data_IF_989951160515
#
_entry.id   IF_989951160515
#
_cell.length_a   1.000
_cell.length_b   1.000
_cell.length_c   1.000
_cell.angle_alpha   90.00
_cell.angle_beta   90.00
_cell.angle_gamma   90.00
#
_symmetry.space_group_name_H-M   'P 1'
#
loop_
_entity.id
_entity.type
_entity.pdbx_description
1 polymer ?
#
# COMPACT_ATOMS: atom_id res chain seq x y z
N UNK A 1 16.36 1.84 38.15
CA UNK A 1 16.81 2.03 36.74
C UNK A 1 17.81 2.94 36.62
N UNK A 2 18.70 3.36 35.45
CA UNK A 2 19.62 4.36 34.79
C UNK A 2 19.65 4.29 33.51
N UNK A 3 19.42 6.15 33.47
CA UNK A 3 20.21 6.30 32.12
C UNK A 3 20.75 7.92 32.25
N UNK A 4 21.57 7.72 31.23
CA UNK A 4 22.74 8.26 30.63
C UNK A 4 22.40 9.10 28.80
N UNK A 5 22.69 10.59 29.29
CA UNK A 5 22.01 11.40 28.10
C UNK A 5 23.32 12.52 28.15
N UNK A 6 22.92 12.56 26.96
CA UNK A 6 24.97 13.85 26.47
C UNK A 6 23.73 14.35 25.74
N UNK A 7 23.81 15.56 25.88
CA UNK A 7 23.79 16.90 25.41
C UNK A 7 21.88 16.74 25.01
N UNK A 8 21.14 16.06 25.69
CA UNK A 8 19.55 15.42 25.27
C UNK A 8 19.61 14.17 24.59
N UNK A 9 21.21 13.78 23.64
CA UNK A 9 20.61 12.37 23.35
C UNK A 9 21.02 11.17 24.30
N UNK A 10 20.28 9.86 23.77
CA UNK A 10 20.55 8.94 24.91
C UNK A 10 21.79 8.70 24.68
N UNK A 11 22.58 7.94 25.57
CA UNK A 11 24.14 6.83 25.58
C UNK A 11 23.35 5.76 25.57
N UNK A 12 23.25 5.00 24.40
CA UNK A 12 22.94 3.48 24.70
C UNK A 12 23.94 2.46 24.97
N UNK A 13 25.47 3.19 24.51
CA UNK A 13 26.44 2.45 25.23
C UNK A 13 27.87 3.31 25.57
N UNK A 14 28.39 2.98 26.70
CA UNK A 14 29.54 3.66 27.43
C UNK A 14 30.23 3.40 27.01
N UNK A 15 31.01 3.74 25.37
CA UNK A 15 32.15 3.41 25.16
C UNK A 15 33.19 4.25 25.76
N UNK A 16 35.03 3.59 25.63
CA UNK A 16 35.67 4.44 26.13
C UNK A 16 35.94 6.08 25.73
N UNK A 17 35.73 6.12 24.71
CA UNK A 17 35.40 7.66 24.05
C UNK A 17 33.96 8.45 24.89
N UNK A 18 33.01 7.83 25.01
CA UNK A 18 32.28 8.34 25.91
C UNK A 18 32.68 8.83 27.49
N UNK A 19 33.03 7.88 28.03
CA UNK A 19 33.81 7.97 29.28
C UNK A 19 34.75 9.22 29.66
N UNK A 20 36.00 9.36 28.27
CA UNK A 20 37.01 10.29 28.41
C UNK A 20 36.10 11.35 27.95
N UNK A 21 34.92 11.40 27.14
CA UNK A 21 34.25 12.78 26.93
C UNK A 21 33.25 13.30 28.33
N UNK A 22 32.73 12.20 28.72
CA UNK A 22 32.04 12.91 30.64
C UNK A 22 33.28 13.14 31.04
N UNK A 23 34.53 12.73 31.37
CA UNK A 23 35.43 13.24 32.09
C UNK A 23 35.90 15.11 31.97
N UNK A 24 35.80 14.95 30.22
CA UNK A 24 36.13 15.69 30.30
C UNK A 24 34.85 17.25 29.87
N UNK A 25 34.46 16.86 29.53
CA UNK A 25 32.95 17.68 29.94
C UNK A 25 31.89 17.09 30.43
N UNK A 26 31.72 17.06 31.79
CA UNK A 26 30.88 16.53 32.47
C UNK A 26 29.25 17.23 32.41
N UNK A 27 29.95 18.39 32.64
CA UNK A 27 28.29 19.25 31.74
C UNK A 27 27.50 18.86 31.08
N UNK A 28 28.31 18.38 29.97
CA UNK A 28 27.10 17.59 28.27
C UNK A 28 26.31 16.64 29.14
N UNK A 29 26.92 16.05 30.05
CA UNK A 29 26.24 14.23 30.28
C UNK A 29 24.98 14.84 31.51
N UNK A 30 23.92 14.21 31.69
CA UNK A 30 23.40 13.84 32.59
C UNK A 30 22.89 12.49 33.08
N UNK A 31 23.16 11.96 34.16
CA UNK A 31 22.55 10.42 34.82
C UNK A 31 21.42 11.14 35.50
N UNK A 32 20.54 10.20 35.07
CA UNK A 32 18.82 10.07 35.58
C UNK A 32 18.90 8.72 36.18
N UNK A 33 18.39 8.54 37.63
CA UNK A 33 18.29 7.24 38.69
C UNK A 33 17.05 7.85 38.52
N UNK A 34 16.36 6.18 38.27
CA UNK A 34 14.71 6.41 38.16
C UNK A 34 14.56 5.08 39.39
N UNK A 35 13.78 5.50 40.36
CA UNK A 35 13.06 4.62 41.05
C UNK A 35 11.65 4.57 40.86
N UNK A 36 11.38 3.43 40.09
CA UNK A 36 10.13 3.28 39.02
C UNK A 36 9.02 2.65 40.28
N UNK A 37 7.69 2.72 40.83
CA UNK A 37 6.86 1.94 41.47
C UNK A 37 6.86 0.77 40.64
N UNK A 38 6.15 -0.50 41.11
CA UNK A 38 6.00 -1.69 40.97
C UNK A 38 4.84 -1.82 39.22
N UNK A 39 4.18 -0.69 39.54
CA UNK A 39 3.02 -0.33 38.12
C UNK A 39 3.85 -0.14 36.96
N UNK A 40 5.26 0.65 36.99
CA UNK A 40 5.91 1.32 35.66
C UNK A 40 7.09 -0.21 36.00
N UNK A 41 7.63 -1.24 36.42
CA UNK A 41 8.16 -2.16 36.60
C UNK A 41 7.35 -2.80 35.71
N UNK A 42 5.76 -3.31 36.54
CA UNK A 42 5.04 -4.58 35.58
C UNK A 42 5.00 -4.45 33.75
N UNK A 43 4.66 -2.67 33.37
CA UNK A 43 4.09 -1.68 32.61
C UNK A 43 5.72 -1.98 31.69
N UNK A 44 7.09 -1.86 31.96
CA UNK A 44 8.11 -1.74 30.91
C UNK A 44 8.28 -3.39 30.81
N UNK A 45 8.27 -4.09 31.56
CA UNK A 45 8.12 -4.87 31.26
C UNK A 45 6.99 -6.18 30.46
N UNK A 46 5.92 -5.44 30.59
CA UNK A 46 4.86 -5.69 29.27
C UNK A 46 5.58 -4.71 27.96
N UNK A 47 6.26 -3.86 27.68
CA UNK A 47 6.68 -3.27 26.81
C UNK A 47 7.42 -4.17 26.29
N UNK A 48 8.72 -4.58 26.65
CA UNK A 48 10.00 -5.29 26.69
C UNK A 48 8.89 -6.48 25.86
N UNK A 49 8.06 -7.33 26.57
CA UNK A 49 7.32 -8.61 25.83
C UNK A 49 6.47 -8.17 24.98
N UNK A 50 6.15 -7.21 24.44
CA UNK A 50 5.47 -6.23 23.23
C UNK A 50 6.27 -6.27 22.15
N UNK A 51 7.26 -6.06 22.41
CA UNK A 51 8.16 -5.46 21.23
C UNK A 51 9.13 -6.57 20.79
N UNK A 52 9.87 -7.19 21.77
CA UNK A 52 10.77 -8.11 21.85
C UNK A 52 10.73 -9.18 20.93
N UNK A 53 11.42 -9.83 20.03
CA UNK A 53 11.45 -10.62 19.39
C UNK A 53 11.66 -12.54 20.44
N UNK A 54 12.72 -11.81 21.01
CA UNK A 54 13.07 -12.92 21.94
C UNK A 54 12.55 -12.61 23.95
N UNK A 55 11.89 -14.17 23.83
CA UNK A 55 11.33 -14.18 25.31
C UNK A 55 12.45 -14.64 26.01
N UNK A 56 13.55 -13.38 26.63
CA UNK A 56 14.05 -13.36 27.64
C UNK A 56 13.72 -13.81 29.35
N UNK A 57 14.13 -14.88 29.97
CA UNK A 57 13.48 -15.05 31.35
C UNK A 57 13.25 -14.15 32.41
N UNK A 58 14.52 -13.62 32.34
CA UNK A 58 14.85 -12.09 33.44
C UNK A 58 15.69 -11.24 32.66
N UNK A 59 15.49 -10.16 32.91
CA UNK A 59 15.72 -8.85 32.59
C UNK A 59 16.33 -8.07 34.19
N UNK A 60 17.40 -8.45 34.12
CA UNK A 60 17.84 -7.25 35.45
C UNK A 60 17.43 -5.05 35.47
N UNK A 61 16.50 -5.02 36.57
CA UNK A 61 16.04 -4.22 36.92
C UNK A 61 16.73 -2.93 36.52
N UNK A 62 18.10 -2.53 36.54
CA UNK A 62 18.74 -1.94 35.89
C UNK A 62 18.88 -1.58 34.21
N UNK A 63 18.63 -2.53 33.89
CA UNK A 63 18.75 -2.43 32.18
C UNK A 63 17.38 -2.17 31.43
N UNK A 64 16.06 -2.43 32.24
CA UNK A 64 14.89 -2.40 31.73
C UNK A 64 14.50 -1.14 30.96
N UNK A 65 15.10 0.20 30.71
CA UNK A 65 14.70 0.93 30.19
C UNK A 65 15.28 0.97 28.59
N UNK A 66 16.35 0.73 28.53
CA UNK A 66 17.65 0.07 27.50
C UNK A 66 16.86 -0.77 26.86
N UNK A 67 16.77 -2.23 27.71
CA UNK A 67 16.06 -3.42 27.26
C UNK A 67 14.63 -3.00 26.12
N UNK A 68 13.90 -2.40 27.31
CA UNK A 68 12.41 -1.80 26.35
C UNK A 68 12.64 -0.79 24.89
N UNK A 69 13.92 0.06 24.69
CA UNK A 69 13.83 0.67 23.79
C UNK A 69 14.77 -0.08 22.98
N UNK A 70 15.74 -0.42 22.61
CA UNK A 70 16.61 -1.53 21.66
C UNK A 70 15.03 -2.81 21.44
N UNK A 71 14.28 -3.18 21.74
CA UNK A 71 13.06 -3.68 21.90
C UNK A 71 12.08 -2.67 20.41
N UNK A 72 12.06 -1.61 21.17
CA UNK A 72 11.25 -0.70 19.74
C UNK A 72 11.98 -0.37 19.07
N UNK A 73 13.37 0.15 18.78
CA UNK A 73 14.35 0.30 17.77
C UNK A 73 14.45 -0.90 16.37
N UNK A 74 14.99 -1.85 17.69
CA UNK A 74 14.62 -3.31 16.53
C UNK A 74 13.10 -4.04 16.16
N UNK A 75 12.37 -3.67 16.74
CA UNK A 75 11.02 -3.19 15.94
C UNK A 75 10.41 -2.35 15.05
N UNK A 76 11.03 -1.28 15.05
CA UNK A 76 11.17 -0.15 13.94
C UNK A 76 11.74 -0.82 12.26
N UNK A 77 12.75 -1.10 12.69
CA UNK A 77 13.71 -1.46 12.19
C UNK A 77 13.17 -3.00 11.05
N UNK A 78 12.29 -3.35 11.49
CA UNK A 78 11.26 -4.74 10.87
C UNK A 78 10.18 -3.46 10.26
N UNK A 79 9.65 -2.75 10.34
CA UNK A 79 8.66 -2.26 10.30
C UNK A 79 8.61 -1.60 8.50
N UNK A 80 7.48 -2.15 7.64
CA UNK A 80 7.35 -0.93 6.48
C UNK A 80 7.78 0.08 6.41
N UNK A 81 8.02 0.59 5.18
CA UNK A 81 9.15 1.97 5.34
C UNK A 81 8.11 3.01 5.54
N UNK A 82 6.65 3.05 5.14
CA UNK A 82 5.81 4.25 5.26
C UNK A 82 5.45 4.04 7.08
N UNK A 83 5.39 2.55 7.45
CA UNK A 83 4.19 2.59 8.57
C UNK A 83 4.44 4.01 9.68
N UNK A 84 5.56 4.58 9.69
CA UNK A 84 5.73 5.53 10.57
C UNK A 84 5.41 7.27 10.07
N UNK A 85 4.86 7.15 8.61
CA UNK A 85 4.85 8.52 8.28
C UNK A 85 3.39 8.53 7.05
N UNK A 86 2.80 6.85 6.90
CA UNK A 86 1.65 6.73 6.42
C UNK A 86 0.01 7.46 7.08
N UNK A 87 -0.53 8.09 6.07
CA UNK A 87 -1.88 8.67 6.70
C UNK A 87 -2.70 7.87 6.47
N UNK A 88 -2.66 6.60 6.39
CA UNK A 88 -3.54 5.43 6.16
C UNK A 88 -3.63 4.28 7.50
N UNK A 89 -3.29 5.63 8.51
CA UNK A 89 -3.45 4.75 10.29
C UNK A 89 -5.00 4.83 10.53
N UNK A 90 -4.98 4.24 11.15
CA UNK A 90 -6.48 4.72 12.08
C UNK A 90 -6.16 6.12 13.40
N UNK A 91 -7.12 6.69 13.19
CA UNK A 91 -6.98 8.39 13.81
C UNK A 91 -6.68 7.68 15.34
N UNK A 92 -7.11 6.51 16.13
CA UNK A 92 -6.56 6.43 17.51
C UNK A 92 -5.32 5.74 17.13
N UNK A 93 -4.43 5.06 16.46
CA UNK A 93 -3.13 4.94 16.71
C UNK A 93 -1.80 5.96 16.08
N UNK A 94 -2.74 7.01 15.56
CA UNK A 94 -2.20 8.38 14.80
C UNK A 94 -0.89 9.15 16.02
N UNK A 95 -1.54 8.66 17.11
CA UNK A 95 -0.73 9.54 18.09
C UNK A 95 0.47 8.91 18.92
N UNK A 96 0.08 7.65 18.69
CA UNK A 96 1.41 6.72 18.97
C UNK A 96 2.15 6.54 17.76
N UNK A 97 1.87 6.39 16.61
CA UNK A 97 3.01 6.86 15.31
C UNK A 97 3.75 7.86 15.10
N UNK A 98 3.41 8.97 15.91
CA UNK A 98 4.11 10.28 15.99
C UNK A 98 5.09 9.99 16.57
N UNK A 99 4.57 9.85 18.20
CA UNK A 99 5.34 9.59 19.13
C UNK A 99 6.46 8.46 18.92
N UNK A 100 6.35 7.07 18.35
CA UNK A 100 7.59 6.38 17.55
C UNK A 100 7.95 7.17 16.66
N UNK A 101 7.64 7.83 15.74
CA UNK A 101 8.72 8.45 14.58
C UNK A 101 9.85 9.70 15.42
N UNK A 102 9.53 9.94 16.52
CA UNK A 102 10.58 10.97 17.27
C UNK A 102 11.70 10.34 17.58
N UNK A 103 13.00 10.70 17.49
CA UNK A 103 14.20 10.04 17.97
C UNK A 103 14.13 10.70 19.44
N UNK A 104 14.49 10.15 20.74
CA UNK A 104 14.51 10.85 21.68
C UNK A 104 14.78 10.30 23.25
N UNK A 105 14.80 11.10 23.92
CA UNK A 105 15.05 10.55 25.17
C UNK A 105 14.17 9.30 25.52
N UNK A 106 14.21 7.70 25.58
CA UNK A 106 14.06 6.53 25.89
C UNK A 106 12.95 6.76 27.50
N UNK A 107 13.18 7.33 28.42
CA UNK A 107 12.88 7.78 29.53
C UNK A 107 11.31 8.51 29.08
N UNK A 108 11.57 9.64 28.33
CA UNK A 108 10.27 10.11 28.24
C UNK A 108 9.31 9.59 27.49
N UNK A 109 10.15 8.75 26.03
CA UNK A 109 9.34 8.14 25.08
C UNK A 109 8.17 7.20 26.00
N UNK A 110 9.28 6.16 27.14
CA UNK A 110 8.32 5.37 27.78
C UNK A 110 7.34 5.40 28.49
N UNK A 111 7.62 6.19 29.66
CA UNK A 111 7.32 6.56 30.48
C UNK A 111 6.30 7.87 30.27
N UNK A 112 5.95 8.90 29.47
CA UNK A 112 5.18 9.57 29.35
C UNK A 112 4.85 9.74 27.62
N UNK A 113 5.54 9.56 26.49
CA UNK A 113 5.15 9.85 25.34
C UNK A 113 4.23 9.04 24.96
N UNK A 114 4.46 7.47 24.95
CA UNK A 114 3.65 6.31 24.94
C UNK A 114 2.45 6.04 25.28
N UNK A 115 2.27 6.41 26.97
CA UNK A 115 1.57 6.31 27.74
C UNK A 115 0.17 6.90 27.47
N UNK A 116 0.94 8.78 27.11
CA UNK A 116 -0.11 10.15 26.72
C UNK A 116 -0.47 9.76 25.42
N UNK A 117 -0.12 9.33 24.13
CA UNK A 117 -0.24 8.61 22.97
C UNK A 117 -1.24 7.80 22.82
N UNK A 118 -1.11 6.74 23.88
CA UNK A 118 -2.70 5.67 23.93
C UNK A 118 -3.92 6.00 24.68
N UNK A 119 -3.81 7.59 25.67
CA UNK A 119 -4.44 8.19 26.04
C UNK A 119 -5.08 7.40 27.79
N UNK A 120 -3.90 6.52 28.01
CA UNK A 120 -4.45 5.62 29.20
C UNK A 120 -2.72 5.63 29.73
N UNK A 121 -2.81 5.44 31.38
CA UNK A 121 -2.26 5.76 32.30
C UNK A 121 -1.12 4.64 32.59
N UNK A 122 -0.26 4.90 33.21
CA UNK A 122 0.53 3.52 33.73
C UNK A 122 0.26 2.55 34.52
N UNK A 123 -0.56 3.11 35.80
CA UNK A 123 -1.60 2.63 36.85
C UNK A 123 -2.41 1.34 36.00
N UNK A 124 -2.64 1.63 34.83
CA UNK A 124 -3.72 1.18 34.20
C UNK A 124 -3.14 -0.18 32.99
N UNK A 125 -2.17 -0.18 33.71
CA UNK A 125 -0.65 -0.93 32.42
C UNK A 125 -1.26 -2.09 31.95
N UNK A 126 -2.37 -3.30 32.67
CA UNK A 126 -2.93 -4.04 31.22
C UNK A 126 -3.34 -3.72 30.01
N UNK A 127 -4.75 -2.15 30.22
CA UNK A 127 -5.33 -1.17 29.06
C UNK A 127 -4.29 -0.78 28.32
N UNK A 128 -3.47 -0.29 29.17
CA UNK A 128 -2.28 0.26 28.41
C UNK A 128 -1.63 -0.34 27.83
N UNK A 129 -1.19 -1.32 27.99
CA UNK A 129 -0.35 -2.38 27.16
C UNK A 129 -0.71 -3.31 26.19
N UNK A 130 -2.81 -3.42 26.01
CA UNK A 130 -3.02 -3.57 25.04
C UNK A 130 -3.60 -2.85 24.37
N UNK A 131 -4.20 -1.48 24.52
CA UNK A 131 -3.65 -0.20 23.50
C UNK A 131 -2.48 -0.15 22.93
N UNK A 132 -1.32 -0.14 23.18
CA UNK A 132 -0.20 0.02 22.58
C UNK A 132 -0.22 -1.69 21.51
N UNK A 133 -0.84 -2.92 21.97
CA UNK A 133 -0.89 -4.26 20.70
C UNK A 133 -1.34 -3.68 19.52
N UNK A 134 -2.42 -3.34 19.91
CA UNK A 134 -3.28 -2.55 18.55
C UNK A 134 -2.77 -1.78 18.08
N UNK A 135 -2.09 -0.76 18.51
CA UNK A 135 -1.76 0.10 17.84
C UNK A 135 -0.53 -0.17 17.11
N UNK A 136 0.10 -1.21 17.79
CA UNK A 136 1.95 -2.03 16.98
C UNK A 136 1.00 -2.61 15.52
N UNK A 137 -0.01 -3.56 16.15
CA UNK A 137 -0.70 -3.91 14.82
C UNK A 137 -1.00 -3.40 13.59
N UNK A 138 -1.59 -2.28 14.16
CA UNK A 138 -2.04 -1.29 13.14
C UNK A 138 -1.08 -0.83 12.31
N UNK A 139 0.06 -0.54 13.09
CA UNK A 139 1.22 -0.10 12.27
C UNK A 139 2.04 -1.18 11.55
N UNK A 140 2.32 -2.12 11.82
CA UNK A 140 2.94 -3.19 11.15
C UNK A 140 1.94 -4.01 9.91
N UNK A 141 0.44 -3.44 10.04
CA UNK A 141 -0.34 -3.80 8.56
C UNK A 141 -0.53 -3.06 7.47
N UNK A 142 0.51 -1.80 7.59
CA UNK A 142 0.12 -0.82 6.46
C UNK A 142 0.66 -0.99 5.19
N UNK A 143 1.47 -1.75 5.40
CA UNK A 143 1.53 -2.71 4.17
C UNK A 143 0.58 -4.01 3.22
N UNK A 144 -0.02 -4.17 4.63
CA UNK A 144 -1.32 -5.04 3.89
C UNK A 144 -2.31 -3.82 3.39
N UNK A 145 -2.76 -2.78 3.85
CA UNK A 145 -3.61 -1.77 3.55
C UNK A 145 -3.14 -1.41 1.81
N UNK A 146 -2.07 -1.11 1.78
CA UNK A 146 -1.89 -0.44 0.33
C UNK A 146 -1.83 -2.01 -0.53
N UNK A 147 -1.27 -3.32 -0.18
CA UNK A 147 -1.70 -4.79 -0.89
C UNK A 147 -3.29 -4.22 -1.68
N UNK A 148 -4.36 -4.44 -0.13
CA UNK A 148 -5.91 -4.09 -1.12
C UNK A 148 -6.17 -3.00 -1.97
N UNK A 149 -5.27 -1.89 -1.28
CA UNK A 149 -5.58 -0.53 -2.23
C UNK A 149 -5.27 -0.64 -3.56
N UNK A 150 -4.25 -1.48 -3.94
CA UNK A 150 -3.37 -2.27 -5.55
C UNK A 150 -4.30 -2.83 -6.01
N UNK A 151 -4.63 -3.92 -5.11
CA UNK A 151 -5.24 -4.96 -5.96
C UNK A 151 -7.04 -4.14 -6.12
N UNK A 152 -7.68 -3.32 -5.17
CA UNK A 152 -8.65 -2.40 -5.68
C UNK A 152 -8.29 -1.62 -6.87
N UNK A 153 -7.44 -1.01 -7.17
CA UNK A 153 -6.74 -0.25 -8.65
C UNK A 153 -6.62 -1.09 -9.64
N UNK A 154 -6.11 -2.38 -9.73
CA UNK A 154 -5.64 -3.19 -11.02
C UNK A 154 -7.44 -3.64 -10.84
N UNK A 155 -8.17 -3.97 -10.10
CA UNK A 155 -9.56 -4.36 -10.36
C UNK A 155 -10.50 -3.18 -11.13
N UNK A 156 -10.84 -1.92 -10.79
CA UNK A 156 -11.33 -1.30 -10.91
C UNK A 156 -10.73 -0.93 -12.47
N UNK A 157 -9.55 -0.54 -12.74
CA UNK A 157 -8.57 -0.31 -13.98
C UNK A 157 -9.44 -1.27 -15.19
N UNK A 158 -9.34 -3.27 -14.84
CA UNK A 158 -9.22 -4.04 -16.16
C UNK A 158 -10.50 -4.86 -15.75
N UNK A 159 -11.92 -4.42 -14.80
CA UNK A 159 -12.81 -5.07 -14.75
C UNK A 159 -13.75 -4.09 -14.60
N UNK A 160 -15.04 -4.15 -15.68
CA UNK A 160 -16.44 -3.84 -15.44
C UNK A 160 -17.67 -4.41 -15.31
N UNK A 161 -18.29 -4.48 -13.93
CA UNK A 161 -19.93 -4.65 -13.97
C UNK A 161 -20.37 -6.39 -13.88
N UNK A 162 -19.25 -7.58 -14.65
CA UNK A 162 -19.67 -8.87 -14.51
C UNK A 162 -18.64 -9.80 -14.14
N UNK A 163 -17.95 -9.59 -13.23
CA UNK A 163 -17.10 -10.51 -11.95
C UNK A 163 -18.32 -10.80 -11.05
N UNK A 164 -18.15 -12.14 -10.88
CA UNK A 164 -18.59 -12.71 -9.46
C UNK A 164 -17.96 -12.26 -8.14
N UNK A 165 -18.44 -12.18 -7.38
CA UNK A 165 -18.35 -11.61 -6.03
C UNK A 165 -16.82 -12.09 -5.03
N UNK A 166 -16.51 -13.43 -5.52
CA UNK A 166 -15.98 -14.40 -5.00
C UNK A 166 -14.23 -14.38 -5.92
N UNK A 167 -14.55 -14.14 -7.11
CA UNK A 167 -13.35 -14.52 -8.39
C UNK A 167 -11.86 -13.19 -7.51
N UNK A 168 -10.92 -13.96 -7.27
CA UNK A 168 -9.54 -13.64 -7.32
C UNK A 168 -9.16 -12.49 -8.44
N UNK A 169 -7.69 -11.40 -7.55
CA UNK A 169 -7.83 -10.82 -8.70
C UNK A 169 -6.67 -11.41 -9.79
N UNK A 170 -6.47 -12.61 -9.60
CA UNK A 170 -5.59 -13.44 -10.52
C UNK A 170 -6.44 -13.62 -12.01
N UNK A 171 -7.65 -14.50 -11.11
CA UNK A 171 -8.10 -15.03 -12.45
C UNK A 171 -9.17 -13.89 -13.49
N UNK A 172 -8.78 -12.71 -12.61
CA UNK A 172 -9.62 -11.37 -13.55
C UNK A 172 -8.75 -11.20 -14.55
N UNK A 173 -7.04 -11.09 -13.92
CA UNK A 173 -6.14 -10.61 -14.34
C UNK A 173 -5.75 -11.23 -15.69
N UNK A 174 -6.19 -12.89 -15.21
CA UNK A 174 -5.74 -13.47 -16.26
C UNK A 174 -7.01 -13.56 -17.31
N UNK A 175 -7.55 -13.46 -17.29
CA UNK A 175 -8.98 -13.32 -18.37
C UNK A 175 -8.79 -11.75 -19.26
N UNK A 176 -8.89 -10.79 -18.59
CA UNK A 176 -8.48 -9.89 -19.17
C UNK A 176 -7.18 -9.79 -19.84
N UNK A 177 -5.93 -10.17 -20.01
CA UNK A 177 -5.21 -10.43 -20.07
C UNK A 177 -5.59 -11.62 -21.91
N UNK A 178 -6.63 -12.04 -21.94
CA UNK A 178 -6.48 -13.69 -22.34
C UNK A 178 -7.35 -12.83 -23.17
N UNK A 179 -7.97 -11.72 -23.80
CA UNK A 179 -8.65 -10.85 -24.77
C UNK A 179 -7.61 -10.34 -25.63
N UNK A 180 -6.07 -10.30 -25.20
CA UNK A 180 -5.58 -9.92 -26.20
C UNK A 180 -4.56 -11.02 -27.08
N UNK A 181 -4.66 -10.99 -28.42
CA UNK A 181 -3.82 -12.30 -29.26
C UNK A 181 -2.53 -11.96 -29.38
N UNK A 182 -1.34 -12.78 -29.15
CA UNK A 182 0.22 -13.08 -29.00
C UNK A 182 0.63 -11.96 -30.00
N UNK A 183 -0.10 -11.94 -31.25
CA UNK A 183 0.39 -11.15 -32.33
C UNK A 183 -0.07 -9.75 -32.26
N UNK A 184 -1.02 -9.49 -31.78
CA UNK A 184 -0.97 -8.02 -30.77
C UNK A 184 -0.17 -7.63 -29.89
N UNK A 185 0.34 -8.66 -28.85
CA UNK A 185 1.00 -8.55 -28.18
C UNK A 185 2.69 -7.90 -28.59
N UNK A 186 2.91 -8.80 -29.50
CA UNK A 186 4.23 -9.20 -30.30
C UNK A 186 4.60 -7.85 -31.09
N UNK A 187 3.70 -7.42 -32.16
CA UNK A 187 3.36 -6.33 -33.08
C UNK A 187 3.44 -4.87 -32.61
N UNK A 188 2.20 -4.75 -31.41
CA UNK A 188 1.46 -2.97 -31.37
C UNK A 188 1.50 -2.58 -30.00
N UNK A 189 2.02 -3.62 -28.98
CA UNK A 189 2.44 -3.53 -27.27
C UNK A 189 3.94 -2.52 -27.26
N UNK A 190 3.71 -1.64 -26.26
CA UNK A 190 4.64 -0.61 -25.97
C UNK A 190 5.75 -2.17 -24.60
N UNK A 191 6.55 -2.25 -24.63
CA UNK A 191 7.14 -2.45 -23.53
C UNK A 191 6.71 -2.75 -22.38
N UNK A 192 6.51 -1.71 -21.88
CA UNK A 192 5.91 -1.92 -20.33
C UNK A 192 4.08 -2.44 -20.42
N UNK A 193 3.49 -2.54 -21.74
CA UNK A 193 2.30 -2.97 -21.88
C UNK A 193 2.28 -4.59 -21.96
N UNK A 194 3.43 -5.08 -22.80
CA UNK A 194 3.79 -6.77 -23.09
C UNK A 194 4.55 -6.90 -21.59
N UNK A 195 5.27 -6.41 -21.24
CA UNK A 195 5.50 -6.68 -19.85
C UNK A 195 4.22 -6.76 -18.49
N UNK A 196 3.28 -6.02 -18.88
CA UNK A 196 2.17 -6.30 -18.15
C UNK A 196 1.14 -7.49 -17.90
N UNK A 197 0.79 -7.28 -19.80
CA UNK A 197 -0.07 -8.39 -20.42
C UNK A 197 0.61 -9.63 -19.70
N UNK A 198 1.95 -10.20 -19.93
CA UNK A 198 2.86 -11.09 -19.56
C UNK A 198 2.83 -11.26 -17.78
N UNK A 199 2.73 -10.75 -17.17
CA UNK A 199 2.90 -10.72 -15.83
C UNK A 199 1.25 -11.28 -15.52
N UNK A 200 0.31 -10.10 -15.73
CA UNK A 200 -1.27 -10.78 -15.77
C UNK A 200 -1.59 -12.20 -16.49
N UNK A 201 -0.61 -12.70 -16.99
CA UNK A 201 -1.41 -14.05 -17.66
C UNK A 201 -0.50 -15.31 -16.79
N UNK A 202 0.50 -14.73 -16.19
CA UNK A 202 1.37 -15.78 -15.34
C UNK A 202 0.71 -16.39 -14.14
N UNK A 203 0.92 -17.83 -13.64
CA UNK A 203 0.26 -18.09 -12.84
C UNK A 203 0.68 -17.66 -11.19
N UNK A 204 0.43 -17.48 -10.26
CA UNK A 204 0.78 -17.14 -9.12
C UNK A 204 -0.30 -18.20 -7.85
N UNK A 205 0.71 -18.10 -7.17
CA UNK A 205 -0.07 -18.48 -5.55
C UNK A 205 -1.16 -17.47 -5.17
N UNK A 206 -1.14 -16.47 -4.70
CA UNK A 206 -1.95 -15.50 -3.93
C UNK A 206 -2.09 -14.03 -5.15
N UNK A 207 -2.73 -13.05 -4.70
CA UNK A 207 -3.29 -11.99 -5.17
C UNK A 207 -2.36 -10.89 -4.66
N UNK A 208 -1.30 -10.94 -3.65
CA UNK A 208 -0.01 -10.40 -3.53
C UNK A 208 0.96 -10.30 -3.96
N UNK A 209 1.34 -11.73 -4.67
CA UNK A 209 2.05 -11.88 -5.28
C UNK A 209 2.41 -11.26 -6.60
N UNK A 210 1.12 -11.52 -7.23
CA UNK A 210 0.76 -10.90 -8.88
C UNK A 210 0.72 -9.38 -8.08
N UNK A 211 0.31 -8.72 -7.46
CA UNK A 211 0.41 -7.53 -7.15
C UNK A 211 1.83 -6.99 -6.48
N UNK A 212 2.54 -7.27 -5.78
CA UNK A 212 4.33 -7.61 -5.93
C UNK A 212 4.95 -7.54 -7.50
N UNK A 213 4.61 -8.31 -8.40
CA UNK A 213 4.98 -8.36 -9.40
C UNK A 213 4.76 -6.83 -10.48
N UNK A 214 3.42 -6.50 -10.17
CA UNK A 214 2.89 -5.49 -11.10
C UNK A 214 3.68 -4.12 -9.95
N UNK A 215 3.93 -4.07 -9.13
CA UNK A 215 4.52 -3.20 -8.25
C UNK A 215 6.02 -2.84 -8.46
N UNK A 216 6.60 -3.99 -8.77
CA UNK A 216 8.16 -3.94 -9.48
C UNK A 216 7.96 -3.28 -10.94
N UNK A 217 7.42 -3.92 -11.47
CA UNK A 217 6.67 -3.42 -13.09
C UNK A 217 6.64 -1.70 -13.31
N UNK A 218 5.55 -0.68 -12.56
CA UNK A 218 4.84 0.16 -12.43
C UNK A 218 5.46 1.07 -11.88
N UNK A 219 6.08 0.55 -10.66
CA UNK A 219 6.87 1.80 -9.57
C UNK A 219 8.37 1.47 -9.55
N UNK A 220 8.50 0.29 -9.41
CA UNK A 220 10.09 -0.57 -9.68
C UNK A 220 10.42 -0.25 -8.39
N UNK A 221 9.49 -0.47 -7.51
CA UNK A 221 10.03 -1.30 -5.81
C UNK A 221 8.67 -1.70 -5.23
N UNK A 222 9.49 -3.35 -4.24
CA UNK A 222 8.34 -3.56 -3.91
C UNK A 222 7.29 -3.03 -2.90
N UNK A 223 5.81 -3.63 -2.79
CA UNK A 223 4.78 -2.94 -1.30
C UNK A 223 5.16 -2.54 0.01
N UNK A 224 6.38 -3.33 0.25
CA UNK A 224 6.96 -3.03 1.61
C UNK A 224 7.85 -2.24 1.38
N UNK A 225 8.25 -1.12 0.56
CA UNK A 225 8.87 0.29 0.45
C UNK A 225 8.15 0.88 -0.36
N UNK A 226 6.74 1.07 -0.44
CA UNK A 226 6.13 1.39 -0.59
C UNK A 226 5.69 3.24 0.44
N UNK A 227 5.31 4.16 -0.06
CA UNK A 227 4.49 5.35 1.27
C UNK A 227 2.70 5.51 0.24
N UNK A 228 2.81 6.50 0.59
CA UNK A 228 1.50 7.17 0.65
C UNK A 228 1.24 7.67 -1.09
N UNK A 229 2.58 8.34 -1.22
CA UNK A 229 2.19 8.59 -2.95
C UNK A 229 2.62 7.53 -3.84
N UNK A 230 3.49 6.28 -3.00
CA UNK A 230 3.94 5.23 -4.43
C UNK A 230 2.41 4.52 -4.63
N UNK A 231 1.41 4.31 -3.63
CA UNK A 231 0.25 4.09 -4.07
C UNK A 231 -0.85 4.90 -4.78
N UNK A 232 -0.63 6.44 -5.14
CA UNK A 232 -1.44 6.87 -6.12
C UNK A 232 -0.45 6.83 -7.47
N UNK A 233 0.96 6.41 -7.28
CA UNK A 233 1.20 6.57 -8.55
C UNK A 233 1.01 5.04 -9.42
N UNK A 234 1.33 4.19 -8.30
CA UNK A 234 0.76 2.99 -8.62
C UNK A 234 -0.70 2.75 -9.57
N UNK A 235 -1.60 3.28 -9.15
CA UNK A 235 -2.82 3.26 -9.46
C UNK A 235 -3.07 4.28 -10.81
N UNK A 236 -2.64 4.85 -10.88
CA UNK A 236 -2.09 6.14 -11.59
C UNK A 236 -1.74 5.09 -13.07
N UNK A 237 -0.88 4.26 -12.61
CA UNK A 237 0.39 3.89 -13.65
C UNK A 237 -0.25 2.52 -14.40
N UNK A 238 -1.58 2.12 -13.15
CA UNK A 238 -1.84 0.45 -13.74
C UNK A 238 -2.89 1.41 -15.02
N UNK A 239 -3.92 2.25 -14.51
CA UNK A 239 -5.04 3.18 -15.42
C UNK A 239 -4.68 3.36 -16.21
N UNK A 240 -3.43 4.42 -16.45
CA UNK A 240 -2.92 4.79 -17.57
C UNK A 240 -1.93 3.17 -18.99
N UNK A 241 -1.50 2.25 -17.54
CA UNK A 241 -1.24 1.51 -19.04
C UNK A 241 -2.44 0.09 -19.51
N UNK A 242 -3.55 -0.09 -18.44
CA UNK A 242 -4.88 -1.09 -19.18
C UNK A 242 -5.08 0.13 -20.28
N UNK A 243 -5.56 1.85 -20.45
CA UNK A 243 -6.23 2.27 -21.07
C UNK A 243 -5.00 2.54 -23.08
N UNK A 244 -4.00 2.49 -22.05
CA UNK A 244 -2.80 2.41 -23.74
C UNK A 244 -3.31 1.11 -24.28
N UNK A 245 -3.19 -0.20 -23.95
CA UNK A 245 -3.15 -1.58 -24.06
C UNK A 245 -4.61 -1.77 -24.97
N UNK A 246 -6.13 -1.51 -24.02
CA UNK A 246 -7.11 -1.10 -24.61
C UNK A 246 -7.21 -0.59 -25.98
N UNK A 247 -6.85 1.32 -25.94
CA UNK A 247 -6.91 2.00 -27.18
C UNK A 247 -6.15 1.08 -28.73
N UNK A 248 -4.80 0.84 -27.68
CA UNK A 248 -3.98 0.06 -29.18
C UNK A 248 -5.10 -1.36 -29.53
N UNK A 249 -5.48 -1.87 -29.07
CA UNK A 249 -6.09 -2.82 -29.11
C UNK A 249 -7.44 -2.97 -29.81
N UNK A 250 -8.11 -1.62 -30.01
CA UNK A 250 -9.24 -1.06 -30.13
C UNK A 250 -8.77 -0.32 -31.66
N UNK A 251 -7.77 0.64 -31.81
CA UNK A 251 -6.81 0.89 -32.91
C UNK A 251 -6.59 0.16 -34.09
N UNK A 252 -5.90 -1.01 -33.59
CA UNK A 252 -5.52 -1.79 -34.72
C UNK A 252 -6.07 -2.27 -35.41
N UNK A 253 -5.59 -2.19 -36.73
CA UNK A 253 -6.37 -2.99 -38.02
C UNK A 253 -6.29 -4.30 -37.64
N UNK A 254 -6.75 -5.19 -36.79
CA UNK A 254 -6.31 -6.54 -36.01
C UNK A 254 -7.39 -7.61 -37.07
N UNK A 255 -6.85 -8.19 -38.37
CA UNK A 255 -7.23 -9.18 -38.85
C UNK A 255 -7.84 -10.77 -38.26
N UNK A 256 -8.85 -9.77 -37.22
CA UNK A 256 -9.13 -11.06 -36.58
C UNK A 256 -10.20 -12.37 -37.61
N UNK A 257 -10.00 -12.18 -38.11
CA UNK A 257 -10.47 -13.37 -39.10
C UNK A 257 -10.14 -15.09 -38.64
N UNK A 258 -9.07 -15.56 -38.21
CA UNK A 258 -8.68 -16.68 -37.78
C UNK A 258 -8.59 -16.74 -35.93
N UNK A 259 -9.08 -15.72 -35.62
CA UNK A 259 -8.64 -15.99 -33.88
C UNK A 259 -10.19 -15.52 -33.24
N UNK A 260 -10.98 -16.51 -33.07
CA UNK A 260 -12.40 -16.48 -32.88
C UNK A 260 -11.97 -15.75 -30.87
N UNK A 261 -11.12 -16.50 -30.03
CA UNK A 261 -11.22 -16.31 -28.61
C UNK A 261 -10.82 -14.77 -29.03
N UNK A 262 -10.03 -14.41 -29.22
CA UNK A 262 -8.94 -12.65 -29.41
C UNK A 262 -10.96 -12.05 -29.83
N UNK A 263 -11.50 -12.37 -31.03
CA UNK A 263 -12.49 -11.81 -31.29
C UNK A 263 -13.76 -11.64 -30.00
N UNK A 264 -13.83 -12.72 -29.60
CA UNK A 264 -14.92 -12.77 -28.34
C UNK A 264 -14.33 -11.97 -27.57
N UNK A 265 -13.03 -12.12 -26.75
CA UNK A 265 -12.40 -11.39 -25.45
C UNK A 265 -12.40 -9.83 -25.71
N UNK A 266 -11.84 -9.45 -27.27
CA UNK A 266 -12.26 -7.58 -27.73
C UNK A 266 -13.68 -7.36 -27.68
N UNK A 267 -14.84 -8.30 -27.95
CA UNK A 267 -15.98 -7.74 -28.37
C UNK A 267 -16.30 -7.74 -26.80
N UNK A 268 -16.27 -8.55 -25.63
CA UNK A 268 -16.23 -8.97 -24.64
C UNK A 268 -16.20 -7.19 -23.71
N UNK A 269 -14.83 -6.32 -23.81
CA UNK A 269 -14.09 -5.79 -23.36
C UNK A 269 -14.80 -4.47 -23.73
N UNK A 270 -14.58 -4.47 -25.31
CA UNK A 270 -15.75 -3.21 -25.86
C UNK A 270 -16.85 -2.71 -25.11
N UNK A 271 -18.40 -4.45 -24.95
CA UNK A 271 -19.60 -4.42 -24.39
C UNK A 271 -19.49 -3.61 -23.17
N UNK A 272 -18.26 -4.23 -22.24
CA UNK A 272 -18.06 -4.15 -20.76
C UNK A 272 -17.90 -2.75 -20.52
N UNK A 273 -16.75 -1.75 -21.42
CA UNK A 273 -16.63 -0.47 -21.50
C UNK A 273 -17.78 0.15 -21.85
N UNK A 274 -18.79 0.02 -23.13
CA UNK A 274 -19.75 0.81 -23.05
C UNK A 274 -21.09 0.44 -21.79
N UNK A 275 -21.19 -0.58 -21.45
CA UNK A 275 -21.97 -0.45 -20.11
C UNK A 275 -20.98 0.70 -19.00
N UNK A 276 -19.87 0.18 -18.77
CA UNK A 276 -19.60 1.28 -17.36
C UNK A 276 -19.81 2.65 -18.31
N UNK A 277 -19.39 3.42 -19.36
CA UNK A 277 -19.65 4.39 -19.77
C UNK A 277 -20.92 4.83 -19.79
N UNK A 278 -21.85 3.75 -20.02
CA UNK A 278 -23.12 4.29 -20.48
C UNK A 278 -23.64 4.62 -18.89
N UNK A 279 -23.97 3.84 -17.64
CA UNK A 279 -24.02 3.48 -15.82
C UNK A 279 -23.50 5.08 -15.80
N UNK A 280 -22.44 6.03 -16.02
CA UNK A 280 -21.74 6.88 -16.00
C UNK A 280 -22.26 8.20 -16.44
N UNK A 281 -22.47 7.73 -17.43
CA UNK A 281 -23.32 9.23 -17.64
C UNK A 281 -24.90 9.49 -17.94
N UNK A 282 -25.34 7.68 -17.21
CA UNK A 282 -26.67 7.48 -16.54
C UNK A 282 -26.68 8.20 -15.28
N UNK A 283 -25.37 8.05 -14.49
CA UNK A 283 -25.27 8.80 -13.21
C UNK A 283 -25.59 10.34 -13.00
N UNK A 284 -24.93 10.53 -14.38
CA UNK A 284 -24.67 11.95 -14.54
C UNK A 284 -25.92 12.93 -15.21
N UNK A 285 -26.48 12.26 -16.19
CA UNK A 285 -27.57 12.99 -17.08
C UNK A 285 -28.94 12.35 -16.99
N UNK A 286 -28.84 11.28 -15.94
CA UNK A 286 -30.11 10.28 -15.67
C UNK A 286 -30.48 9.28 -16.99
N UNK A 287 -31.63 8.94 -16.50
CA UNK A 287 -31.65 7.46 -18.10
C UNK A 287 -32.11 8.06 -19.78
N UNK A 288 -33.14 9.04 -19.25
CA UNK A 288 -33.63 9.80 -20.39
C UNK A 288 -32.61 10.63 -21.32
N UNK A 289 -31.62 10.88 -20.61
CA UNK A 289 -30.17 11.98 -21.23
C UNK A 289 -29.27 10.85 -21.81
N UNK A 290 -28.87 10.04 -20.61
CA UNK A 290 -28.12 8.92 -21.25
C UNK A 290 -28.72 8.31 -22.84
N UNK A 291 -29.80 7.63 -22.72
CA UNK A 291 -30.39 7.26 -24.07
C UNK A 291 -30.35 8.09 -25.24
N UNK A 292 -31.08 9.57 -25.16
CA UNK A 292 -30.89 10.34 -26.13
C UNK A 292 -29.00 10.90 -26.47
N UNK A 293 -28.35 10.83 -25.97
CA UNK A 293 -26.94 10.90 -26.14
C UNK A 293 -26.53 9.42 -26.93
N UNK A 294 -27.02 8.57 -26.14
CA UNK A 294 -26.42 7.10 -26.82
C UNK A 294 -27.17 7.14 -28.33
N UNK A 295 -28.31 7.76 -28.65
CA UNK A 295 -29.13 7.72 -29.55
C UNK A 295 -28.21 8.60 -31.02
N UNK A 296 -27.54 9.54 -30.59
CA UNK A 296 -27.72 10.83 -31.18
C UNK A 296 -25.98 10.41 -31.68
N UNK A 297 -25.81 9.42 -31.27
CA UNK A 297 -23.54 8.93 -31.56
C UNK A 297 -24.43 7.86 -32.82
N UNK A 298 -25.15 6.59 -32.43
CA UNK A 298 -25.50 5.52 -33.64
C UNK A 298 -26.06 6.34 -34.68
N UNK A 299 -27.03 7.82 -34.41
CA UNK A 299 -27.43 8.37 -35.61
C UNK A 299 -26.14 8.61 -36.63
N UNK A 300 -25.49 9.46 -35.96
CA UNK A 300 -24.57 10.48 -36.53
C UNK A 300 -23.42 9.33 -37.33
N UNK A 301 -22.78 8.17 -36.42
CA UNK A 301 -22.82 6.75 -37.60
C UNK A 301 -23.23 6.75 -38.88
N UNK A 302 -24.60 6.23 -38.83
CA UNK A 302 -25.05 5.93 -39.84
C UNK A 302 -25.00 6.91 -40.79
N UNK A 303 -25.35 7.97 -40.70
CA UNK A 303 -24.85 9.18 -41.73
C UNK A 303 -23.56 9.20 -42.75
N UNK A 304 -22.53 9.39 -41.38
CA UNK A 304 -21.29 9.00 -42.22
C UNK A 304 -20.74 8.15 -43.24
N UNK A 305 -21.61 6.53 -42.80
CA UNK A 305 -21.62 5.16 -43.54
C UNK A 305 -21.98 5.95 -45.54
N UNK A 306 -23.22 6.44 -44.87
CA UNK A 306 -23.98 6.84 -46.11
C UNK A 306 -23.76 7.77 -46.91
N UNK A 307 -22.65 8.43 -46.52
CA UNK A 307 -21.67 9.53 -47.20
C UNK A 307 -20.39 8.69 -48.02
N UNK A 308 -19.99 8.32 -47.20
CA UNK A 308 -18.90 7.13 -48.04
C UNK A 308 -19.22 5.75 -48.85
N UNK A 309 -20.58 5.75 -48.60
CA UNK A 309 -21.61 4.79 -49.46
C UNK A 309 -21.39 5.40 -51.26
N UNK A 310 -21.29 6.94 -51.46
CA UNK A 310 -22.15 7.57 -52.23
C UNK A 310 -21.04 7.67 -53.33
N UNK A 311 -19.40 8.12 -53.06
CA UNK A 311 -17.98 8.31 -53.39
C UNK A 311 -17.54 6.95 -53.98
N UNK A 312 -17.77 5.64 -53.36
CA UNK A 312 -17.55 4.51 -53.76
C UNK A 312 -18.21 4.01 -55.19
N UNK A 313 -19.00 4.49 -55.61
CA UNK A 313 -19.96 3.95 -56.92
C UNK A 313 -20.20 5.07 -58.00
N UNK A 314 -18.70 5.84 -57.96
CA UNK A 314 -18.98 7.00 -59.38
C UNK A 314 -18.01 6.97 -60.05
N UNK A 315 -17.21 5.93 -59.98
CA UNK A 315 -16.00 5.57 -60.80
C UNK A 315 -16.24 4.11 -61.37
#
# INVERSE_FOLDING_TARGET
VVSLTKASDYVADILPSVIEELCKHPDLFRLTVLDPDDAALRYLRGIHRCFSAVRTPRVAEGELIRMCYDAIQSWKFHLPAAALTSKQVAKHARPFQISMGRTGDPIRLLLTDIPTACGCPIAKSNKLLKAIGECKKELESVAGTYVERAVASVRRAIVHATVGANESLREIAGRWAACFPDRFVQQNAVSVAKSLLSRMSMPYDDDELLIESLSHLLVGKSVSKWDDSTVIDFDRNVREAVRLIEEAALSADLDLSDDDAARDGLSRLLRERMTDLYERTTALLGPEGADRMLASIVLAGKLREKQHGDHARSS
#
